data_IF_849925435165
#
_entry.id   IF_849925435165
#
_cell.length_a   1.000
_cell.length_b   1.000
_cell.length_c   1.000
_cell.angle_alpha   90.00
_cell.angle_beta   90.00
_cell.angle_gamma   90.00
#
_symmetry.space_group_name_H-M   'P 1'
#
loop_
_entity.id
_entity.type
_entity.pdbx_description
1 polymer ?
#
# COMPACT_ATOMS: atom_id res chain seq x y z
N UNK A 1 -27.79 -1.13 -7.05
CA UNK A 1 -26.30 -1.31 -7.99
C UNK A 1 -25.69 -2.75 -7.32
N UNK A 2 -25.21 -3.52 -8.62
CA UNK A 2 -24.41 -4.63 -8.43
C UNK A 2 -22.89 -3.88 -8.23
N UNK A 3 -22.60 -5.28 -7.58
CA UNK A 3 -21.06 -4.44 -7.86
C UNK A 3 -19.92 -4.24 -9.03
N UNK A 4 -20.28 -4.99 -9.85
CA UNK A 4 -20.21 -4.44 -11.01
C UNK A 4 -20.17 -2.63 -11.72
N UNK A 5 -21.57 -2.23 -11.27
CA UNK A 5 -21.89 -1.20 -11.68
C UNK A 5 -21.04 0.48 -10.45
N UNK A 6 -21.06 -0.67 -9.17
CA UNK A 6 -20.15 0.27 -8.29
C UNK A 6 -18.70 0.47 -9.16
N UNK A 7 -18.12 -0.26 -9.19
CA UNK A 7 -16.72 -0.37 -9.99
C UNK A 7 -16.90 0.60 -11.04
N UNK A 8 -17.56 0.50 -11.68
CA UNK A 8 -17.78 1.18 -13.26
C UNK A 8 -17.82 2.92 -12.90
N UNK A 9 -18.74 3.07 -11.86
CA UNK A 9 -19.37 4.18 -11.51
C UNK A 9 -17.73 4.69 -10.78
N UNK A 10 -16.70 4.02 -9.75
CA UNK A 10 -15.66 4.20 -9.35
C UNK A 10 -14.52 4.65 -10.30
N UNK A 11 -14.61 3.87 -11.39
CA UNK A 11 -13.41 3.72 -12.38
C UNK A 11 -13.83 5.21 -13.18
N UNK A 12 -15.03 6.35 -13.13
CA UNK A 12 -15.91 7.07 -14.21
C UNK A 12 -15.04 8.63 -13.14
N UNK A 13 -14.37 8.14 -12.06
CA UNK A 13 -13.80 9.50 -10.92
C UNK A 13 -12.62 9.97 -11.40
N UNK A 14 -12.23 11.33 -10.68
CA UNK A 14 -10.65 11.63 -10.75
C UNK A 14 -9.95 10.44 -9.82
N UNK A 15 -8.55 10.96 -10.48
CA UNK A 15 -7.69 9.71 -9.60
C UNK A 15 -7.39 9.91 -8.30
N UNK A 16 -7.46 10.96 -7.88
CA UNK A 16 -7.80 11.07 -6.26
C UNK A 16 -8.99 10.47 -5.57
N UNK A 17 -10.15 10.80 -6.11
CA UNK A 17 -11.24 10.11 -5.21
C UNK A 17 -11.29 8.64 -5.74
N UNK A 18 -10.95 8.31 -6.63
CA UNK A 18 -10.63 6.59 -6.73
C UNK A 18 -9.56 6.07 -5.47
N UNK A 19 -8.71 6.58 -5.69
CA UNK A 19 -8.12 6.42 -4.51
C UNK A 19 -8.30 6.55 -2.98
N UNK A 20 -9.23 7.44 -3.11
CA UNK A 20 -9.74 7.81 -1.58
C UNK A 20 -10.92 6.35 -1.48
N UNK A 21 -11.61 6.24 -2.40
CA UNK A 21 -12.57 4.98 -2.67
C UNK A 21 -11.76 3.63 -1.96
N UNK A 22 -10.66 3.51 -2.65
CA UNK A 22 -9.85 2.56 -2.41
C UNK A 22 -9.38 2.06 -0.86
N UNK A 23 -8.93 3.17 -0.35
CA UNK A 23 -8.47 3.47 0.78
C UNK A 23 -9.74 3.66 1.37
N UNK A 24 -10.77 3.63 1.20
CA UNK A 24 -11.49 3.99 2.85
C UNK A 24 -12.55 2.12 2.63
N UNK A 25 -12.09 1.50 1.47
CA UNK A 25 -12.67 0.21 1.45
C UNK A 25 -11.52 -0.74 1.70
N UNK A 26 -10.61 -0.76 1.83
CA UNK A 26 -9.14 -1.19 2.85
C UNK A 26 -9.49 -1.04 3.95
N UNK A 27 -10.30 -0.14 4.38
CA UNK A 27 -9.86 0.79 5.86
C UNK A 27 -11.06 -0.04 6.74
N UNK A 28 -12.17 -0.30 5.99
CA UNK A 28 -13.51 -0.74 6.05
C UNK A 28 -13.38 -2.34 6.08
N UNK A 29 -12.87 -2.86 4.98
CA UNK A 29 -12.15 -4.63 5.12
C UNK A 29 -11.34 -5.13 6.07
N UNK A 30 -10.41 -4.78 6.42
CA UNK A 30 -9.60 -4.53 7.58
C UNK A 30 -9.81 -4.31 8.96
N UNK A 31 -10.69 -3.22 9.40
CA UNK A 31 -11.44 -3.43 10.76
C UNK A 31 -12.34 -4.37 10.44
N UNK A 32 -12.79 -4.86 9.94
CA UNK A 32 -14.32 -5.99 9.68
C UNK A 32 -13.34 -7.55 9.87
N UNK A 33 -12.68 -7.51 10.31
CA UNK A 33 -11.52 -8.96 10.34
C UNK A 33 -11.14 -9.71 9.15
N UNK A 34 -10.82 -8.83 8.43
CA UNK A 34 -9.97 -9.07 6.97
C UNK A 34 -8.79 -9.10 7.42
N UNK A 35 -7.55 -10.71 7.93
CA UNK A 35 -6.41 -10.77 8.75
C UNK A 35 -6.07 -11.93 8.01
N UNK A 36 -5.68 -11.88 6.43
CA UNK A 36 -5.25 -12.97 6.13
C UNK A 36 -3.36 -13.14 6.22
N UNK A 37 -3.52 -14.46 7.19
CA UNK A 37 -2.27 -14.77 7.32
C UNK A 37 -0.98 -14.71 5.85
N UNK A 38 -0.05 -14.63 6.46
CA UNK A 38 1.00 -14.52 6.04
C UNK A 38 1.71 -15.74 5.13
N UNK A 39 2.13 -15.82 3.91
CA UNK A 39 2.59 -16.67 3.38
C UNK A 39 4.15 -16.73 3.96
N UNK A 40 5.02 -18.45 4.49
CA UNK A 40 5.89 -18.66 4.92
C UNK A 40 7.25 -17.35 4.31
N UNK A 41 7.21 -17.30 3.10
CA UNK A 41 8.27 -16.65 2.24
C UNK A 41 7.68 -15.10 2.43
N UNK A 42 6.76 -14.31 3.17
CA UNK A 42 6.88 -12.82 3.08
C UNK A 42 6.76 -12.71 4.65
N UNK A 43 6.08 -13.88 5.58
CA UNK A 43 6.93 -13.80 7.14
C UNK A 43 8.60 -13.55 7.12
N UNK A 44 9.35 -14.77 6.60
CA UNK A 44 10.44 -14.95 6.61
C UNK A 44 11.21 -13.52 6.23
N UNK A 45 11.05 -12.87 5.04
CA UNK A 45 11.40 -11.59 4.24
C UNK A 45 10.91 -10.27 5.61
N UNK A 46 9.69 -9.98 6.17
CA UNK A 46 9.54 -9.42 7.44
C UNK A 46 10.74 -9.48 8.60
N UNK A 47 10.70 -11.14 8.89
CA UNK A 47 11.81 -11.43 10.02
C UNK A 47 13.33 -10.96 9.35
N UNK A 48 13.79 -10.80 8.48
CA UNK A 48 14.57 -10.69 7.67
C UNK A 48 14.83 -8.94 7.65
N UNK A 49 14.24 -8.29 7.28
CA UNK A 49 13.99 -6.66 7.27
C UNK A 49 14.04 -6.33 8.50
N UNK A 50 13.51 -7.06 9.73
CA UNK A 50 13.39 -6.93 10.93
C UNK A 50 14.86 -6.84 11.93
N UNK A 51 15.60 -7.75 11.26
CA UNK A 51 16.81 -8.38 11.47
C UNK A 51 17.82 -7.32 11.25
N UNK A 52 17.95 -6.76 10.09
CA UNK A 52 18.43 -5.93 9.68
C UNK A 52 18.27 -4.33 9.97
N UNK A 53 16.99 -3.86 10.24
CA UNK A 53 16.83 -2.60 11.12
C UNK A 53 17.52 -2.52 12.05
N UNK A 54 16.96 -3.58 12.69
CA UNK A 54 17.74 -3.98 14.76
C UNK A 54 19.47 -3.52 13.98
N UNK A 55 19.79 -4.08 13.22
CA UNK A 55 21.67 -4.19 13.55
C UNK A 55 21.95 -2.62 12.53
N UNK A 56 20.95 -2.05 11.95
CA UNK A 56 21.50 -0.67 11.26
C UNK A 56 19.88 -0.05 11.55
N UNK A 57 19.78 0.73 12.62
CA UNK A 57 18.49 1.72 12.94
C UNK A 57 18.30 3.32 11.93
N UNK A 58 19.94 3.36 11.09
CA UNK A 58 19.76 4.91 10.63
C UNK A 58 19.65 4.77 9.50
N UNK A 59 19.71 3.15 8.83
CA UNK A 59 19.92 2.89 7.33
C UNK A 59 18.84 3.20 6.47
N UNK A 60 17.75 3.51 6.88
CA UNK A 60 16.48 4.03 6.68
C UNK A 60 16.80 5.75 5.57
N UNK A 61 15.70 5.95 5.07
CA UNK A 61 15.87 7.39 3.99
C UNK A 61 14.29 7.99 4.52
N UNK A 62 14.23 8.87 4.09
CA UNK A 62 12.98 9.86 4.90
C UNK A 62 11.92 9.52 3.54
N UNK A 63 10.94 9.33 3.42
CA UNK A 63 9.62 9.20 2.50
C UNK A 63 9.84 10.20 1.66
N UNK A 64 10.06 11.43 1.71
CA UNK A 64 9.92 12.56 0.43
C UNK A 64 11.26 12.35 -0.19
N UNK A 65 12.60 11.61 0.11
CA UNK A 65 13.70 11.15 -0.35
C UNK A 65 12.94 9.97 -1.92
N UNK A 66 11.98 8.65 -1.42
CA UNK A 66 11.78 7.21 -2.27
C UNK A 66 10.77 8.18 -2.78
N UNK A 67 9.69 8.93 -2.65
CA UNK A 67 9.00 9.40 -3.71
C UNK A 67 9.91 10.34 -4.69
N UNK A 68 11.04 11.52 -4.33
CA UNK A 68 11.94 12.13 -5.41
C UNK A 68 12.37 11.24 -6.08
N UNK A 69 13.30 9.93 -6.02
CA UNK A 69 13.70 9.09 -6.51
C UNK A 69 12.62 8.69 -7.11
N UNK A 70 11.46 7.90 -6.86
CA UNK A 70 10.56 7.22 -7.89
C UNK A 70 10.14 8.34 -8.74
N UNK A 71 9.63 9.09 -8.31
CA UNK A 71 9.51 10.32 -9.54
C UNK A 71 10.09 10.54 -10.67
N UNK A 72 11.23 10.74 -10.21
CA UNK A 72 12.89 11.04 -10.88
C UNK A 72 12.85 9.57 -11.97
N UNK A 73 12.91 8.29 -11.32
CA UNK A 73 12.81 7.32 -11.98
C UNK A 73 11.66 7.02 -13.50
N UNK A 74 10.61 7.18 -12.93
CA UNK A 74 9.36 6.76 -13.45
C UNK A 74 8.12 7.58 -13.49
N UNK A 75 8.68 8.71 -13.79
CA UNK A 75 7.89 10.09 -13.59
C UNK A 75 6.72 10.02 -13.39
N UNK A 76 6.63 8.86 -11.67
CA UNK A 76 5.27 8.84 -10.96
C UNK A 76 4.76 10.27 -10.24
N UNK A 77 3.66 11.20 -10.87
CA UNK A 77 3.37 12.07 -10.63
C UNK A 77 1.21 11.45 -10.34
#
# INVERSE_FOLDING_TARGET
MSATEILAAAMALPLAERAEIAQNLWEDISSNGYDPDLTPEQAAELDRRLADFEKNPHDGIPWEQVEADLNKRFGWK
#
